data_IF_438023298253
#
_entry.id   IF_438023298253
#
_cell.length_a   1.000
_cell.length_b   1.000
_cell.length_c   1.000
_cell.angle_alpha   90.00
_cell.angle_beta   90.00
_cell.angle_gamma   90.00
#
_symmetry.space_group_name_H-M   'P 1'
#
loop_
_entity.id
_entity.type
_entity.pdbx_description
1 polymer ?
#
# COMPACT_ATOMS: atom_id res chain seq x y z
N UNK A 1 -5.22 -5.15 -16.12
CA UNK A 1 -4.60 -4.10 -15.40
C UNK A 1 -5.85 -3.13 -16.18
N UNK A 2 -5.83 -2.43 -15.84
CA UNK A 2 -6.54 -0.98 -16.34
C UNK A 2 -5.87 0.44 -15.87
N UNK A 3 -5.75 1.52 -16.63
CA UNK A 3 -4.81 2.30 -17.00
C UNK A 3 -6.04 4.23 -16.80
N UNK A 4 -5.46 5.16 -16.28
CA UNK A 4 -5.86 6.61 -15.58
C UNK A 4 -4.80 7.63 -16.36
N UNK A 5 -5.20 8.58 -16.87
CA UNK A 5 -4.37 9.58 -16.99
C UNK A 5 -3.73 9.81 -18.19
N UNK A 6 -2.63 10.43 -18.42
CA UNK A 6 -1.71 10.43 -19.38
C UNK A 6 -1.17 9.12 -19.63
N UNK A 7 -0.24 8.68 -21.17
CA UNK A 7 0.45 7.55 -21.14
C UNK A 7 1.84 8.04 -21.84
N UNK A 8 1.96 9.06 -22.10
CA UNK A 8 3.23 10.32 -22.29
C UNK A 8 3.16 11.34 -21.14
N UNK A 9 4.38 11.90 -21.64
CA UNK A 9 4.54 13.56 -20.64
C UNK A 9 4.02 13.59 -19.04
N UNK A 10 3.97 12.05 -18.35
CA UNK A 10 3.19 12.51 -17.19
C UNK A 10 4.23 12.88 -16.33
N UNK A 11 3.99 13.51 -15.37
CA UNK A 11 4.24 14.41 -14.72
C UNK A 11 5.05 13.52 -13.38
N UNK A 12 4.54 12.37 -12.87
CA UNK A 12 4.58 11.10 -12.41
C UNK A 12 3.97 9.93 -12.20
N UNK A 13 3.77 8.87 -11.58
CA UNK A 13 3.51 7.31 -12.23
C UNK A 13 2.48 7.11 -10.70
N UNK A 14 1.77 6.24 -11.45
CA UNK A 14 1.38 5.64 -9.36
C UNK A 14 0.47 4.36 -9.65
N UNK A 15 1.30 3.15 -8.93
CA UNK A 15 0.38 2.17 -8.83
C UNK A 15 -0.84 2.02 -7.98
N UNK A 16 -1.64 2.17 -8.36
CA UNK A 16 -3.31 1.93 -7.14
C UNK A 16 -3.64 0.39 -7.32
N UNK A 17 -3.57 -0.15 -5.81
CA UNK A 17 -4.00 -1.21 -5.56
C UNK A 17 -5.50 -1.21 -4.59
N UNK A 18 -6.48 -2.05 -4.86
CA UNK A 18 -8.23 -1.53 -4.77
C UNK A 18 -7.92 -3.18 -3.67
N UNK A 19 -8.90 -2.48 -2.29
CA UNK A 19 -9.41 -3.73 -1.77
C UNK A 19 -10.34 -4.90 -1.96
N UNK A 20 -10.07 -5.17 -0.94
CA UNK A 20 -10.97 -6.85 -1.17
C UNK A 20 -12.48 -6.85 -1.74
N UNK A 21 -12.86 -7.19 -2.87
CA UNK A 21 -13.90 -7.17 -3.29
C UNK A 21 -14.27 -5.73 -4.34
N UNK A 22 -13.35 -5.26 -4.27
CA UNK A 22 -13.26 -3.72 -5.14
C UNK A 22 -12.78 -4.30 -6.10
N UNK A 23 -12.44 -3.33 -7.63
CA UNK A 23 -11.92 -3.40 -8.44
C UNK A 23 -10.84 -2.76 -8.98
N UNK A 24 -9.77 -2.25 -10.19
CA UNK A 24 -8.82 -1.90 -10.52
C UNK A 24 -9.55 -0.20 -11.01
N UNK A 25 -11.05 -0.22 -11.42
CA UNK A 25 -11.56 0.95 -11.99
C UNK A 25 -12.45 1.38 -9.90
N UNK A 26 -12.62 1.09 -9.37
CA UNK A 26 -13.27 1.86 -8.20
C UNK A 26 -11.53 2.35 -7.50
N UNK A 27 -11.23 1.96 -7.59
CA UNK A 27 -9.25 2.34 -6.75
C UNK A 27 -8.75 3.74 -7.91
N UNK A 28 -9.21 3.35 -9.21
CA UNK A 28 -8.99 4.63 -10.07
C UNK A 28 -9.31 5.64 -10.17
N UNK A 29 -10.86 5.56 -9.66
CA UNK A 29 -11.59 6.59 -9.16
C UNK A 29 -10.57 7.93 -8.50
N UNK A 30 -10.39 7.24 -7.37
CA UNK A 30 -9.21 8.02 -6.68
C UNK A 30 -8.85 9.49 -7.57
N UNK A 31 -7.74 8.94 -8.77
CA UNK A 31 -7.53 10.00 -9.25
C UNK A 31 -8.41 11.13 -9.75
N UNK A 32 -9.57 10.75 -10.24
CA UNK A 32 -10.24 12.46 -10.51
C UNK A 32 -10.95 12.56 -9.46
N UNK A 33 -11.05 12.05 -7.73
CA UNK A 33 -11.45 12.84 -6.80
C UNK A 33 -10.37 13.70 -6.24
N UNK A 34 -8.60 12.93 -6.36
CA UNK A 34 -7.71 14.06 -5.81
C UNK A 34 -6.79 15.30 -6.98
N UNK A 35 -8.13 15.00 -8.08
CA UNK A 35 -7.73 15.96 -9.27
C UNK A 35 -6.28 15.85 -9.86
N UNK A 36 -5.93 14.81 -10.07
CA UNK A 36 -4.41 14.39 -11.07
C UNK A 36 -4.25 14.24 -12.35
N UNK A 37 -4.56 14.97 -13.36
CA UNK A 37 -4.99 14.93 -14.51
C UNK A 37 -3.32 14.56 -15.50
N UNK A 38 -1.96 14.93 -14.77
CA UNK A 38 -1.41 14.74 -15.42
C UNK A 38 -0.12 13.66 -14.78
N UNK A 39 -0.59 12.80 -13.94
CA UNK A 39 -0.01 11.88 -13.42
C UNK A 39 -0.75 10.61 -13.89
N UNK A 40 0.69 9.60 -14.55
CA UNK A 40 -0.39 8.40 -14.91
C UNK A 40 -0.67 7.14 -13.94
N UNK A 41 -1.77 6.30 -13.78
CA UNK A 41 -2.06 5.42 -12.75
C UNK A 41 -1.90 3.93 -13.61
N UNK A 42 -1.83 2.89 -12.84
CA UNK A 42 -2.43 1.81 -13.67
C UNK A 42 -2.96 1.02 -12.32
N UNK A 43 -3.41 0.44 -11.96
CA UNK A 43 -4.13 0.01 -11.47
C UNK A 43 -3.97 -1.91 -12.24
N UNK A 44 -3.71 -2.84 -11.31
CA UNK A 44 -3.69 -4.04 -11.67
C UNK A 44 -4.83 -5.06 -10.89
N UNK A 45 -5.74 -6.00 -11.66
CA UNK A 45 -7.29 -6.25 -10.98
C UNK A 45 -6.76 -7.77 -10.29
N UNK A 46 -7.12 -8.06 -9.11
CA UNK A 46 -6.69 -9.27 -8.46
C UNK A 46 -7.61 -10.60 -9.01
N UNK A 47 -7.10 -11.39 -8.85
CA UNK A 47 -7.94 -12.83 -9.46
C UNK A 47 -9.25 -12.95 -8.43
N UNK A 48 -10.24 -12.45 -8.43
CA UNK A 48 -11.93 -13.02 -7.94
C UNK A 48 -12.02 -11.87 -6.86
N UNK A 49 -11.31 -10.60 -7.27
CA UNK A 49 -11.20 -9.26 -6.53
C UNK A 49 -10.38 -9.60 -4.87
N UNK A 50 -9.93 -10.34 -5.25
CA UNK A 50 -9.00 -10.19 -3.60
C UNK A 50 -7.45 -10.89 -3.69
N UNK A 51 -6.50 -10.29 -3.18
CA UNK A 51 -5.19 -10.40 -3.18
C UNK A 51 -4.67 -11.93 -2.77
N UNK A 52 -5.83 -11.74 -1.53
CA UNK A 52 -5.13 -13.38 -0.75
C UNK A 52 -6.68 -13.83 0.12
N UNK A 53 -7.08 -15.10 -0.15
CA UNK A 53 -8.31 -15.13 0.80
C UNK A 53 -8.52 -15.34 2.29
N UNK A 54 -7.87 -15.15 3.12
CA UNK A 54 -7.54 -14.73 4.17
C UNK A 54 -7.35 -13.66 5.02
N UNK A 55 -7.36 -13.21 6.20
CA UNK A 55 -7.36 -11.71 6.97
C UNK A 55 -5.54 -11.93 6.54
N UNK A 56 -5.09 -10.68 6.46
CA UNK A 56 -3.34 -10.12 6.18
C UNK A 56 -2.47 -10.08 7.24
N UNK A 57 -3.08 -10.58 8.29
CA UNK A 57 -2.55 -10.71 9.31
C UNK A 57 -2.69 -12.50 9.89
N UNK A 58 -2.48 -13.39 8.62
CA UNK A 58 -2.73 -14.76 9.02
C UNK A 58 -0.78 -15.25 8.69
N UNK A 59 -0.27 -16.14 9.53
CA UNK A 59 0.67 -16.23 9.35
C UNK A 59 1.99 -16.39 8.04
N UNK A 60 3.09 -15.67 8.07
CA UNK A 60 3.51 -15.49 7.09
C UNK A 60 4.17 -16.48 6.16
N UNK A 61 4.01 -17.63 6.68
CA UNK A 61 4.31 -18.60 5.16
C UNK A 61 2.92 -18.94 4.39
N UNK A 62 2.19 -19.36 5.20
CA UNK A 62 0.83 -19.33 4.43
C UNK A 62 -0.17 -18.32 3.74
N UNK A 63 0.70 -16.73 3.75
CA UNK A 63 0.51 -15.83 3.10
C UNK A 63 1.38 -15.59 1.94
N UNK A 64 2.80 -15.89 1.50
CA UNK A 64 3.57 -16.03 0.97
C UNK A 64 3.47 -16.02 -0.49
N UNK A 65 2.79 -17.06 -1.05
CA UNK A 65 2.10 -17.94 -2.42
C UNK A 65 1.53 -17.03 -3.34
N UNK A 66 0.63 -16.16 -2.06
CA UNK A 66 -0.37 -14.98 -2.64
C UNK A 66 0.14 -13.67 -3.10
N UNK A 67 1.26 -13.70 -1.86
CA UNK A 67 1.87 -12.26 -1.89
C UNK A 67 2.82 -12.30 -3.00
N UNK A 68 3.77 -13.08 -2.54
CA UNK A 68 4.13 -13.26 -3.96
C UNK A 68 3.59 -12.78 -5.65
N UNK A 69 2.65 -13.74 -5.91
CA UNK A 69 2.05 -13.32 -7.29
C UNK A 69 1.17 -11.95 -7.65
N UNK A 70 0.92 -11.49 -6.07
CA UNK A 70 0.44 -10.03 -6.04
C UNK A 70 1.30 -9.24 -6.37
N UNK A 71 2.86 -9.32 -5.67
CA UNK A 71 3.95 -8.47 -5.77
C UNK A 71 4.59 -8.71 -7.20
N UNK A 72 4.23 -9.81 -8.14
CA UNK A 72 4.40 -10.03 -9.33
C UNK A 72 3.47 -8.70 -10.19
N UNK A 73 2.16 -8.72 -10.14
CA UNK A 73 1.63 -7.98 -10.75
C UNK A 73 2.02 -6.20 -10.11
N UNK A 74 2.41 -6.09 -9.10
CA UNK A 74 2.84 -4.42 -9.18
C UNK A 74 3.70 -4.46 -9.18
N UNK A 75 5.14 -5.40 -9.80
CA UNK A 75 6.03 -5.29 -10.19
C UNK A 75 5.53 -5.13 -12.06
N UNK A 76 4.84 -5.65 -12.75
CA UNK A 76 4.69 -5.57 -14.44
C UNK A 76 3.97 -4.44 -13.91
N UNK A 77 3.23 -3.68 -13.20
CA UNK A 77 2.60 -2.00 -13.24
C UNK A 77 3.96 -1.17 -13.09
N UNK A 78 4.57 -1.20 -12.36
CA UNK A 78 5.49 -0.25 -12.64
C UNK A 78 6.70 -0.46 -13.79
N UNK A 79 6.81 -1.73 -13.91
CA UNK A 79 7.67 -2.15 -15.07
C UNK A 79 6.98 -1.20 -16.31
N UNK A 80 5.29 -0.99 -16.45
CA UNK A 80 5.10 -0.41 -17.31
C UNK A 80 5.15 0.93 -17.29
N UNK A 81 4.69 1.69 -16.11
CA UNK A 81 5.27 2.74 -15.80
C UNK A 81 6.66 3.58 -16.52
N UNK A 82 7.46 3.07 -16.33
CA UNK A 82 8.86 2.88 -16.35
C UNK A 82 8.89 2.89 -18.20
N UNK A 83 8.32 2.02 -18.48
CA UNK A 83 8.22 1.79 -20.26
C UNK A 83 7.52 3.27 -20.69
N UNK A 84 6.54 3.58 -20.00
CA UNK A 84 5.93 5.07 -20.39
C UNK A 84 6.73 5.79 -20.19
N UNK A 85 8.13 6.11 -19.97
CA UNK A 85 9.34 6.93 -19.74
C UNK A 85 9.03 7.37 -18.34
N UNK A 86 8.03 7.24 -17.15
CA UNK A 86 8.36 7.91 -15.90
C UNK A 86 9.74 7.35 -15.17
N UNK A 87 10.64 8.05 -14.80
CA UNK A 87 11.60 7.62 -13.60
C UNK A 87 10.92 7.00 -12.54
N UNK A 88 11.68 5.68 -11.58
CA UNK A 88 11.51 5.00 -10.76
C UNK A 88 11.44 5.91 -9.79
N UNK A 89 12.61 7.01 -9.67
CA UNK A 89 11.98 8.08 -8.73
C UNK A 89 10.69 8.96 -8.87
N UNK A 90 10.28 8.69 -9.79
CA UNK A 90 8.62 9.42 -9.59
C UNK A 90 7.86 8.16 -9.70
N UNK A 91 7.77 7.33 -9.51
CA UNK A 91 6.90 6.20 -9.31
C UNK A 91 6.39 5.95 -7.82
N UNK A 92 5.07 5.79 -7.21
CA UNK A 92 4.29 5.86 -6.10
C UNK A 92 3.45 4.38 -6.00
N UNK A 93 3.84 4.18 -5.12
CA UNK A 93 2.61 2.90 -4.54
C UNK A 93 1.81 3.56 -3.97
N UNK A 94 0.16 3.01 -3.90
CA UNK A 94 -1.17 3.40 -3.37
C UNK A 94 -1.56 2.33 -2.93
N UNK A 95 -2.61 2.38 -2.35
CA UNK A 95 -3.87 1.06 -1.92
C UNK A 95 -4.54 1.78 -1.02
N UNK A 96 -5.80 1.22 -0.68
CA UNK A 96 -6.90 0.83 0.06
C UNK A 96 -6.98 -0.15 0.73
N UNK A 97 -7.49 -0.17 2.24
CA UNK A 97 -7.17 -2.07 2.80
C UNK A 97 -6.78 -2.97 2.38
N UNK A 98 -6.70 -4.14 1.76
CA UNK A 98 -6.28 -5.21 1.52
C UNK A 98 -4.94 -4.48 0.30
N UNK A 99 -5.12 -3.76 -0.52
CA UNK A 99 -4.98 -3.30 -1.61
C UNK A 99 -3.55 -2.51 -0.80
N UNK A 100 -3.88 -1.70 0.54
CA UNK A 100 -3.42 -1.08 1.06
C UNK A 100 -2.02 -1.67 1.87
N UNK A 101 -2.42 -2.85 2.27
CA UNK A 101 -1.51 -3.95 2.74
C UNK A 101 -0.44 -4.34 1.72
N UNK A 102 -0.96 -4.58 0.74
CA UNK A 102 -0.28 -5.04 -0.57
C UNK A 102 0.91 -4.11 -1.14
N UNK A 103 0.58 -2.66 -0.94
CA UNK A 103 1.31 -1.32 -1.60
C UNK A 103 2.29 -1.11 -0.19
N UNK A 104 2.26 -1.55 0.91
CA UNK A 104 2.91 -1.46 2.16
C UNK A 104 4.41 -2.96 2.01
N UNK A 105 4.07 -3.85 2.16
CA UNK A 105 4.55 -4.63 1.61
C UNK A 105 5.67 -4.86 0.44
N UNK A 106 4.94 -4.33 -0.90
CA UNK A 106 5.90 -4.27 -2.09
C UNK A 106 6.74 -2.79 -1.85
N UNK A 107 6.21 -1.96 -1.01
CA UNK A 107 7.31 -0.93 -0.82
C UNK A 107 8.79 -1.35 0.11
N UNK A 108 8.11 -1.81 1.08
CA UNK A 108 8.88 -2.69 2.38
C UNK A 108 10.06 -3.51 1.55
N UNK A 109 9.77 -4.42 0.77
CA UNK A 109 10.35 -5.55 0.41
C UNK A 109 11.26 -5.24 -1.24
N UNK A 110 10.74 -4.24 -2.10
CA UNK A 110 11.26 -3.76 -3.67
C UNK A 110 10.96 -2.02 -3.60
N UNK A 111 10.63 -1.46 -2.47
CA UNK A 111 10.72 -0.11 -3.10
C UNK A 111 11.91 0.67 -3.15
N UNK A 112 12.91 0.17 -3.31
CA UNK A 112 14.36 1.05 -3.49
C UNK A 112 14.15 1.52 -4.89
N UNK A 113 14.68 2.96 -4.62
CA UNK A 113 14.06 4.36 -6.12
C UNK A 113 12.73 4.55 -6.12
N UNK A 114 12.09 4.42 -5.50
CA UNK A 114 10.51 4.73 -5.91
C UNK A 114 10.24 5.85 -4.70
N UNK A 115 9.53 6.68 -5.58
CA UNK A 115 8.94 8.31 -4.70
C UNK A 115 8.55 7.86 -3.72
N UNK A 116 7.31 6.98 -3.55
CA UNK A 116 6.87 6.73 -2.19
C UNK A 116 5.62 5.80 -1.95
N UNK A 117 5.13 5.87 -0.81
CA UNK A 117 3.80 4.94 -0.44
C UNK A 117 2.98 5.67 -0.30
N UNK A 118 1.71 5.57 -0.15
CA UNK A 118 0.51 5.81 -0.13
C UNK A 118 -0.25 5.05 0.52
N UNK A 119 -0.83 4.42 1.86
CA UNK A 119 -1.42 3.62 2.32
C UNK A 119 -2.63 3.80 3.44
N UNK A 120 -3.61 3.86 2.76
CA UNK A 120 -5.12 3.72 3.43
C UNK A 120 -5.56 2.77 4.25
N UNK A 121 -5.82 2.82 5.45
CA UNK A 121 -6.23 1.85 6.26
C UNK A 121 -5.40 0.47 5.78
N UNK A 122 -4.37 0.39 5.68
CA UNK A 122 -3.71 -0.97 5.70
C UNK A 122 -2.31 -1.04 6.28
N UNK A 123 -1.66 -1.93 6.33
CA UNK A 123 0.09 -2.14 7.30
C UNK A 123 0.32 -3.85 6.23
N UNK A 124 1.73 -3.68 7.31
CA UNK A 124 2.80 -5.06 6.80
C UNK A 124 2.11 -6.01 7.03
N UNK A 125 2.05 -7.17 6.00
CA UNK A 125 1.42 -8.41 6.24
C UNK A 125 1.68 -9.53 6.54
N UNK A 126 1.40 -10.07 7.44
CA UNK A 126 1.58 -11.79 7.75
C UNK A 126 1.89 -11.34 9.23
N UNK A 127 2.01 -12.28 10.46
CA UNK A 127 2.22 -12.44 11.77
C UNK A 127 3.41 -13.49 11.57
N UNK A 128 3.62 -14.06 12.75
CA UNK A 128 5.05 -14.99 13.05
C UNK A 128 3.97 -16.71 12.58
N UNK A 129 5.03 -17.21 11.98
CA UNK A 129 4.47 -18.18 11.73
C UNK A 129 5.21 -19.79 13.53
N UNK A 130 5.55 -18.96 14.42
CA UNK A 130 5.66 -19.54 15.43
C UNK A 130 4.71 -19.92 16.48
N UNK A 131 4.74 -21.01 17.15
CA UNK A 131 3.32 -21.14 18.38
C UNK A 131 3.56 -20.34 19.43
N UNK A 132 2.34 -20.40 20.10
CA UNK A 132 2.38 -19.20 21.31
C UNK A 132 1.19 -18.47 21.36
N UNK A 133 0.81 -17.86 22.57
CA UNK A 133 -0.27 -16.86 22.64
C UNK A 133 -0.60 -15.85 21.70
N UNK A 134 -1.66 -15.58 21.47
CA UNK A 134 -2.04 -14.68 20.58
C UNK A 134 -1.64 -13.09 21.79
N UNK A 135 -1.57 -12.05 20.40
CA UNK A 135 -1.58 -10.38 20.72
C UNK A 135 -2.81 -9.93 21.03
N UNK A 136 -3.50 -9.15 22.02
CA UNK A 136 -5.16 -8.85 22.13
C UNK A 136 -5.09 -7.72 21.20
N UNK A 137 -3.75 -6.70 20.71
CA UNK A 137 -3.86 -5.68 20.18
C UNK A 137 -3.31 -5.75 18.59
N UNK A 138 -2.98 -7.36 18.02
CA UNK A 138 -2.99 -7.54 17.15
C UNK A 138 -4.20 -8.47 16.68
N UNK A 139 -5.63 -8.41 17.33
CA UNK A 139 -6.67 -9.11 17.10
C UNK A 139 -6.56 -10.35 17.30
N UNK A 140 -6.09 -10.74 17.84
CA UNK A 140 -5.05 -12.33 18.86
C UNK A 140 -3.85 -12.98 17.55
N UNK A 141 -3.31 -12.27 16.86
CA UNK A 141 -2.30 -12.48 16.25
C UNK A 141 -1.31 -12.53 17.16
N UNK A 142 0.17 -13.33 16.59
CA UNK A 142 1.33 -12.85 17.21
C UNK A 142 2.29 -11.84 16.20
N UNK A 143 3.15 -10.94 16.45
CA UNK A 143 3.75 -10.19 15.53
C UNK A 143 4.91 -10.99 14.95
N UNK A 144 5.25 -10.77 13.61
CA UNK A 144 6.47 -11.30 12.95
C UNK A 144 7.35 -10.44 13.52
N UNK A 145 8.89 -10.65 12.45
CA UNK A 145 9.84 -10.09 12.71
C UNK A 145 9.70 -9.25 10.94
N UNK A 146 9.58 -8.20 11.40
CA UNK A 146 9.71 -6.93 10.40
C UNK A 146 10.84 -6.95 9.88
N UNK A 147 11.72 -7.74 9.13
CA UNK A 147 12.70 -7.80 8.59
C UNK A 147 13.09 -7.87 6.91
N UNK A 148 13.09 -6.25 7.05
CA UNK A 148 13.38 -5.72 5.34
C UNK A 148 14.78 -5.20 4.79
N UNK A 149 15.12 -5.54 4.41
CA UNK A 149 17.02 -5.45 3.55
C UNK A 149 16.57 -4.34 2.39
N UNK A 150 18.12 -3.07 2.24
CA UNK A 150 18.11 -2.37 1.90
C UNK A 150 17.02 -1.01 2.21
N UNK A 151 17.55 0.06 1.27
CA UNK A 151 17.17 1.87 1.85
C UNK A 151 15.76 1.34 1.06
N UNK A 152 15.06 2.40 1.59
CA UNK A 152 13.39 2.96 1.28
C UNK A 152 13.80 4.51 1.72
N UNK A 153 14.29 5.28 1.03
CA UNK A 153 14.34 6.57 1.31
C UNK A 153 13.38 7.94 0.76
N UNK A 154 12.16 6.89 0.14
CA UNK A 154 11.14 7.78 -0.17
C UNK A 154 10.36 8.01 1.01
N UNK A 155 9.15 8.98 0.45
CA UNK A 155 7.94 9.59 1.39
C UNK A 155 6.92 8.74 1.70
N UNK A 156 6.01 8.31 2.98
CA UNK A 156 5.08 7.32 3.42
C UNK A 156 4.15 8.11 3.95
N UNK A 157 2.59 7.73 3.51
CA UNK A 157 1.61 8.39 4.40
C UNK A 157 1.09 6.97 4.68
N UNK A 158 0.84 7.02 5.95
CA UNK A 158 0.37 6.15 6.42
C UNK A 158 -1.53 6.98 7.21
N UNK A 159 -2.51 6.18 6.66
CA UNK A 159 -3.43 6.37 7.56
C UNK A 159 -4.83 5.30 7.69
N UNK A 160 -4.93 5.38 9.49
CA UNK A 160 -6.04 4.89 9.45
C UNK A 160 -6.65 5.41 10.58
N UNK A 161 -8.26 4.85 11.01
CA UNK A 161 -9.12 5.29 12.18
C UNK A 161 -8.04 4.43 13.57
N UNK A 162 -8.81 5.28 14.23
CA UNK A 162 -8.18 4.67 15.65
C UNK A 162 -8.97 2.96 16.19
N UNK A 163 -10.40 3.04 15.53
CA UNK A 163 -10.81 1.44 15.98
C UNK A 163 -10.74 1.27 14.65
N UNK A 164 -10.32 0.80 13.96
CA UNK A 164 -10.72 0.21 12.17
C UNK A 164 -11.00 -1.38 12.49
N UNK A 165 -11.99 -1.86 12.23
CA UNK A 165 -12.24 -2.83 11.99
C UNK A 165 -11.58 -4.27 11.60
N UNK A 166 -10.62 -3.55 10.83
CA UNK A 166 -9.95 -4.73 9.86
C UNK A 166 -8.40 -4.32 9.83
N UNK A 167 -7.91 -3.17 10.48
CA UNK A 167 -6.28 -2.67 10.49
C UNK A 167 -6.27 -2.52 11.88
N UNK A 168 -5.31 -3.07 12.53
CA UNK A 168 -5.20 -3.16 14.08
C UNK A 168 -3.88 -1.78 13.95
N UNK A 169 -4.18 -0.70 14.92
CA UNK A 169 -3.85 1.01 15.11
C UNK A 169 -2.02 -0.02 15.51
N UNK A 170 -1.82 -0.87 16.04
CA UNK A 170 -0.85 -1.58 15.88
C UNK A 170 0.43 -1.88 15.05
N UNK A 171 -0.08 -2.94 14.39
CA UNK A 171 0.01 -3.10 12.74
C UNK A 171 0.74 -1.97 11.97
N UNK A 172 0.18 -0.77 11.50
CA UNK A 172 0.27 0.48 11.38
C UNK A 172 1.61 1.06 11.86
N UNK A 173 1.82 1.16 13.28
CA UNK A 173 2.52 1.82 14.34
C UNK A 173 3.70 0.91 13.82
N UNK A 174 3.88 0.10 14.18
CA UNK A 174 5.30 -1.41 13.69
C UNK A 174 5.81 -1.06 12.02
N UNK A 175 4.66 -0.97 11.37
CA UNK A 175 4.58 -0.30 9.73
C UNK A 175 5.36 0.83 9.55
N UNK A 176 5.04 1.72 10.32
CA UNK A 176 5.75 3.25 10.44
C UNK A 176 7.07 3.09 10.79
N UNK A 177 7.13 2.41 11.88
CA UNK A 177 8.56 2.09 12.52
C UNK A 177 9.56 1.53 11.68
N UNK A 178 9.14 0.76 10.93
CA UNK A 178 10.07 -0.02 10.24
C UNK A 178 10.16 0.49 9.09
N UNK A 179 9.23 1.27 8.33
CA UNK A 179 9.94 2.28 7.11
C UNK A 179 10.68 3.01 7.88
N UNK A 180 10.43 3.78 8.48
CA UNK A 180 11.55 4.89 9.24
C UNK A 180 12.55 4.17 9.26
N UNK A 181 13.20 2.87 9.48
CA UNK A 181 14.41 2.25 9.78
C UNK A 181 15.16 1.82 9.00
N UNK A 182 13.85 2.22 7.80
CA UNK A 182 14.67 1.33 6.25
C UNK A 182 14.94 3.25 5.51
N UNK A 183 14.59 4.07 6.08
CA UNK A 183 15.10 5.30 5.72
C UNK A 183 14.04 6.34 5.04
N UNK A 184 12.66 5.51 5.37
CA UNK A 184 11.41 6.67 4.71
C UNK A 184 11.28 7.69 5.30
N UNK A 185 10.71 8.94 4.69
CA UNK A 185 10.37 9.71 5.58
C UNK A 185 8.42 9.63 5.97
N UNK A 186 8.34 9.09 7.04
CA UNK A 186 6.87 8.68 7.74
C UNK A 186 6.10 9.76 8.17
N UNK A 187 5.38 9.83 7.70
CA UNK A 187 3.61 10.56 8.31
C UNK A 187 2.63 9.71 8.60
N UNK A 188 1.95 9.62 9.60
CA UNK A 188 1.13 8.78 10.12
C UNK A 188 -0.13 9.83 10.50
N UNK A 189 -1.44 9.70 10.04
CA UNK A 189 -2.36 10.04 10.39
C UNK A 189 -3.98 9.33 10.66
N UNK A 190 -3.45 9.50 11.78
CA UNK A 190 -5.04 8.55 12.80
C UNK A 190 -6.43 9.36 12.37
N UNK A 191 -7.13 8.78 12.20
CA UNK A 191 -8.49 9.30 12.34
C UNK A 191 -9.08 8.84 13.45
N UNK A 192 -10.02 9.91 14.16
CA UNK A 192 -10.79 9.64 15.51
C UNK A 192 -11.59 8.60 15.42
N UNK A 193 -12.28 7.59 16.46
CA UNK A 193 -13.17 7.19 16.05
C UNK A 193 -13.30 5.42 15.39
N UNK A 194 -14.59 4.73 15.09
CA UNK A 194 -14.33 3.93 14.30
C UNK A 194 -14.95 4.21 13.01
N UNK A 195 -13.81 3.40 11.74
CA UNK A 195 -14.45 3.69 10.12
C UNK A 195 -13.35 2.75 9.58
N UNK A 196 -13.31 2.39 8.94
CA UNK A 196 -12.60 1.70 7.48
C UNK A 196 -13.01 2.73 5.94
N UNK A 197 -11.55 3.45 5.72
CA UNK A 197 -12.45 3.89 4.38
C UNK A 197 -11.26 4.90 3.76
N UNK A 198 -11.30 5.63 2.84
CA UNK A 198 -10.52 6.52 2.02
C UNK A 198 -10.95 8.00 2.69
N UNK A 199 -10.35 8.73 3.19
CA UNK A 199 -10.45 9.98 3.50
C UNK A 199 -10.31 11.29 3.08
N UNK A 200 -10.79 12.32 3.14
CA UNK A 200 -10.27 13.39 2.18
C UNK A 200 -9.11 13.62 2.73
N UNK A 201 -8.15 14.00 3.93
CA UNK A 201 -7.19 13.74 3.78
C UNK A 201 -6.38 13.03 3.15
N UNK A 202 -6.42 12.05 2.93
CA UNK A 202 -5.76 11.14 2.24
C UNK A 202 -5.99 11.51 0.71
N UNK A 203 -6.88 12.12 0.10
CA UNK A 203 -6.80 12.47 -1.18
C UNK A 203 -6.29 13.93 -1.42
N UNK A 204 -5.79 15.07 -0.22
CA UNK A 204 -5.00 15.99 -0.54
C UNK A 204 -3.91 15.42 -0.29
N UNK A 205 -3.46 14.32 0.51
CA UNK A 205 -2.23 13.21 0.45
C UNK A 205 -1.79 13.03 -0.68
N UNK A 206 -1.91 12.59 -1.37
CA UNK A 206 -2.79 11.79 -2.71
C UNK A 206 -1.72 12.93 -3.65
N UNK A 207 -3.13 14.77 -3.79
CA UNK A 207 -2.29 15.76 -4.51
C UNK A 207 -1.08 15.89 -4.24
N UNK A 208 -0.82 16.27 -3.03
CA UNK A 208 0.16 16.91 -2.03
C UNK A 208 1.59 16.34 -2.43
N UNK A 209 1.76 14.99 -2.70
CA UNK A 209 2.80 14.07 -2.71
C UNK A 209 3.16 13.70 -4.34
N UNK A 210 1.92 13.60 -4.94
CA UNK A 210 1.97 13.18 -6.68
C UNK A 210 2.03 14.35 -7.70
N UNK A 211 2.23 16.18 -7.15
CA UNK A 211 2.31 17.14 -7.68
C UNK A 211 3.49 18.23 -7.35
N UNK A 212 4.47 17.74 -6.31
CA UNK A 212 5.49 17.99 -5.57
C UNK A 212 6.80 17.98 -6.23
#
# INVERSE_FOLDING_TARGET
>A
MRRAGPSKDATAGIVLLHGRGGSAADILSLMSHAALPDVAAIAPEAPGNSWWPTSFLAPAAQMEPFVAAALAQVDSAIATLQADGILRDRIWLAGFSQGACLAAEAYARKGEGLAGLLAFSGALVGTADAEGGPQPDLYGHRPKRLDYAGPRKGRVWLSVHERDPHIPLTRVQETAATLATLGATVETKLYPGAGHGVMRDDLAALRRHLTA
#
